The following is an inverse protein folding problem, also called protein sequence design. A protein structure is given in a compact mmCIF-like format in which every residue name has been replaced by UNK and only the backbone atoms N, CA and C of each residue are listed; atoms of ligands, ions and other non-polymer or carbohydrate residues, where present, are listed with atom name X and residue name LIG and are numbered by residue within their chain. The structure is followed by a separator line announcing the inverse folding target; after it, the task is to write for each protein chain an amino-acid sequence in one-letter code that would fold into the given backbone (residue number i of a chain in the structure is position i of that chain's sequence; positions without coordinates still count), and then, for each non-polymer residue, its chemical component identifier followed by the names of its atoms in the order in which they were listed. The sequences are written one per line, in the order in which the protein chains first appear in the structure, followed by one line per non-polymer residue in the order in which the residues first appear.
data_IF_255416374897
#
_entry.id   IF_255416374897
#
_cell.length_a   1.000
_cell.length_b   1.000
_cell.length_c   1.000
_cell.angle_alpha   90.00
_cell.angle_beta   90.00
_cell.angle_gamma   90.00
#
_symmetry.space_group_name_H-M   'P 1'
#
loop_
_entity.id
_entity.type
_entity.pdbx_description
1 polymer ?
#
# COMPACT_ATOMS: atom_id res chain seq x y z
N UNK A 1 7.73 -36.95 0.85
CA UNK A 1 7.27 -35.86 0.09
C UNK A 1 7.20 -34.85 0.61
N UNK A 2 7.54 -33.94 -0.64
CA UNK A 2 7.79 -32.48 -0.81
C UNK A 2 7.24 -31.27 0.00
N UNK A 3 7.86 -31.08 1.11
CA UNK A 3 7.73 -29.88 2.00
C UNK A 3 7.41 -28.35 1.25
N UNK A 4 5.94 -28.36 1.38
CA UNK A 4 5.43 -27.31 0.51
C UNK A 4 5.64 -25.87 1.57
N UNK A 5 6.75 -25.24 0.86
CA UNK A 5 6.31 -23.37 1.32
C UNK A 5 4.69 -22.71 1.36
N UNK A 6 4.23 -23.06 2.31
CA UNK A 6 2.68 -21.68 1.45
C UNK A 6 3.09 -20.70 2.07
N UNK A 7 2.80 -19.63 0.92
CA UNK A 7 3.12 -18.44 1.59
C UNK A 7 1.64 -17.97 1.65
N UNK A 8 1.64 -17.58 3.33
CA UNK A 8 0.91 -16.29 3.46
C UNK A 8 0.32 -15.17 2.98
N UNK A 9 -0.77 -14.85 1.89
CA UNK A 9 -1.24 -13.67 2.08
C UNK A 9 -2.18 -12.66 2.80
N UNK A 10 -1.61 -11.39 2.64
CA UNK A 10 -2.36 -10.53 3.52
C UNK A 10 -3.11 -9.39 2.77
N UNK A 11 -4.18 -8.91 2.80
CA UNK A 11 -4.62 -7.85 2.23
C UNK A 11 -5.63 -6.82 2.75
N UNK A 12 -6.18 -5.94 2.28
CA UNK A 12 -7.01 -5.40 2.87
C UNK A 12 -7.05 -4.32 1.91
N UNK A 13 -8.29 -2.99 2.53
CA UNK A 13 -8.52 -1.56 2.47
C UNK A 13 -7.97 -0.99 3.17
N UNK A 14 -7.80 0.50 2.65
CA UNK A 14 -7.74 1.32 3.11
C UNK A 14 -8.42 2.94 2.23
N UNK A 15 -9.13 3.39 3.25
CA UNK A 15 -9.16 4.54 2.56
C UNK A 15 -9.04 6.11 2.90
N UNK A 16 -8.55 7.04 2.41
CA UNK A 16 -8.07 8.21 3.43
C UNK A 16 -8.85 9.02 3.76
N UNK A 17 -9.22 9.26 4.93
CA UNK A 17 -10.20 10.12 5.20
C UNK A 17 -10.22 12.06 5.08
N UNK A 18 -9.10 11.91 5.28
CA UNK A 18 -8.52 13.41 4.89
C UNK A 18 -7.19 13.16 4.28
N UNK A 19 -7.59 13.76 2.96
CA UNK A 19 -6.94 14.21 1.70
C UNK A 19 -5.50 15.00 2.20
N UNK A 20 -4.26 14.86 2.46
CA UNK A 20 -3.36 15.69 2.72
C UNK A 20 -3.16 15.11 3.86
N UNK A 21 -3.55 14.13 4.62
CA UNK A 21 -2.67 13.65 5.74
C UNK A 21 -3.02 12.06 5.72
N UNK A 22 -1.48 11.82 5.48
CA UNK A 22 -1.12 10.61 5.76
C UNK A 22 -1.19 9.47 6.64
N UNK A 23 -1.89 8.04 6.38
CA UNK A 23 -2.46 7.16 7.25
C UNK A 23 -1.47 6.19 6.79
N UNK A 24 -1.31 5.35 7.78
CA UNK A 24 -0.79 4.23 8.20
C UNK A 24 -1.49 3.49 6.83
N UNK A 25 -1.02 2.57 6.18
CA UNK A 25 -1.57 1.61 5.46
C UNK A 25 -2.44 0.74 5.99
N UNK A 26 -1.56 -0.26 7.14
CA UNK A 26 -2.27 -1.34 7.92
C UNK A 26 -0.98 -1.40 9.27
N UNK A 27 -1.76 -1.59 10.43
CA UNK A 27 -1.23 -1.30 11.60
C UNK A 27 -0.17 -2.55 11.82
N UNK A 28 -0.47 -3.88 11.74
CA UNK A 28 -0.42 -5.08 11.96
C UNK A 28 1.42 -4.94 11.48
N UNK A 29 2.35 -6.11 12.53
CA UNK A 29 3.99 -5.48 12.23
C UNK A 29 3.64 -6.24 11.19
N UNK A 30 3.92 -6.79 10.04
CA UNK A 30 3.88 -7.81 9.18
C UNK A 30 5.01 -7.62 8.42
N UNK A 31 6.19 -8.55 8.39
CA UNK A 31 7.22 -8.08 7.05
C UNK A 31 6.93 -9.18 5.85
N UNK A 32 7.02 -8.53 4.81
CA UNK A 32 6.06 -9.01 3.26
C UNK A 32 7.30 -9.27 2.37
N UNK A 33 7.08 -9.84 1.52
CA UNK A 33 8.57 -10.08 0.89
C UNK A 33 7.99 -9.56 -0.45
N UNK A 34 7.02 -8.61 -0.42
CA UNK A 34 6.29 -7.94 -1.81
C UNK A 34 5.00 -7.22 -1.69
N UNK A 35 4.47 -6.25 -1.77
CA UNK A 35 3.17 -5.53 -1.33
C UNK A 35 2.91 -5.02 -2.88
N UNK A 36 1.61 -5.20 -2.93
CA UNK A 36 1.32 -4.50 -4.09
C UNK A 36 -0.12 -3.55 -3.69
N UNK A 37 0.04 -2.41 -4.02
CA UNK A 37 -0.86 -1.37 -4.02
C UNK A 37 -2.01 -1.03 -4.76
N UNK A 38 -3.31 -0.82 -4.83
CA UNK A 38 -4.02 -0.79 -6.06
C UNK A 38 -4.49 0.08 -5.86
N UNK A 39 -4.91 1.62 -6.40
CA UNK A 39 -5.94 2.38 -6.30
C UNK A 39 -7.72 1.93 -6.92
N UNK A 40 -8.01 2.24 -6.15
CA UNK A 40 -9.43 2.09 -6.73
C UNK A 40 -10.12 2.81 -7.97
N UNK A 41 -10.63 2.14 -8.24
CA UNK A 41 -11.25 2.49 -9.52
C UNK A 41 -12.12 3.52 -9.56
N UNK A 42 -12.76 3.67 -8.43
CA UNK A 42 -13.65 5.11 -8.49
C UNK A 42 -12.99 6.44 -7.56
N UNK A 43 -11.63 6.18 -7.48
CA UNK A 43 -10.92 7.45 -7.10
C UNK A 43 -11.02 8.46 -8.30
N UNK A 44 -10.98 9.80 -7.64
CA UNK A 44 -10.95 11.11 -8.29
C UNK A 44 -9.86 11.44 -8.53
N UNK A 45 -8.83 11.57 -7.51
CA UNK A 45 -7.66 12.12 -7.40
C UNK A 45 -6.19 10.92 -7.74
N UNK A 46 -5.12 10.95 -7.10
CA UNK A 46 -4.43 10.30 -7.32
C UNK A 46 -3.84 9.79 -5.75
N UNK A 47 -3.62 8.35 -5.54
CA UNK A 47 -2.83 8.36 -4.54
C UNK A 47 -1.06 8.11 -4.27
N UNK A 48 -0.84 8.52 -3.14
CA UNK A 48 0.77 8.71 -2.81
C UNK A 48 1.10 7.69 -2.14
N UNK A 49 1.69 7.46 -1.92
CA UNK A 49 2.63 5.38 -1.16
C UNK A 49 4.02 6.40 -0.61
N UNK A 50 4.69 6.01 0.37
CA UNK A 50 5.45 6.19 1.03
C UNK A 50 5.86 5.50 2.15
N UNK A 51 7.16 7.07 3.07
CA UNK A 51 6.80 6.57 4.32
C UNK A 51 5.60 7.93 4.84
N UNK A 52 6.16 7.67 6.40
CA UNK A 52 5.01 8.84 7.53
C UNK A 52 5.08 10.10 6.80
N UNK A 53 5.91 10.65 6.18
CA UNK A 53 5.67 12.10 5.05
C UNK A 53 5.53 12.00 3.82
N UNK A 54 4.92 10.97 3.76
CA UNK A 54 4.58 11.02 2.28
C UNK A 54 2.93 12.00 1.96
N UNK A 55 3.12 12.99 0.74
CA UNK A 55 1.95 13.87 0.37
C UNK A 55 2.36 14.12 -1.08
N UNK A 56 1.58 14.87 -1.81
CA UNK A 56 1.62 15.16 -2.95
C UNK A 56 2.18 15.58 -3.64
N UNK A 57 3.63 16.23 -3.02
CA UNK A 57 4.71 16.79 -3.28
C UNK A 57 5.91 15.68 -3.49
N UNK A 58 5.46 14.46 -3.29
CA UNK A 58 7.03 13.61 -2.94
C UNK A 58 6.99 12.89 -3.64
N UNK A 59 5.96 12.42 -5.07
CA UNK A 59 6.04 11.90 -6.12
C UNK A 59 4.65 11.90 -6.81
N UNK A 60 4.68 11.38 -8.26
CA UNK A 60 3.81 10.97 -8.83
C UNK A 60 3.00 10.01 -8.16
N UNK A 61 1.87 10.18 -8.41
CA UNK A 61 0.58 9.49 -7.50
C UNK A 61 0.41 8.27 -8.77
N UNK A 62 -0.94 7.12 -8.09
CA UNK A 62 -1.37 6.24 -8.68
C UNK A 62 -2.44 7.03 -9.41
N UNK A 63 -3.05 7.18 -10.74
CA UNK A 63 -4.34 7.17 -10.75
C UNK A 63 -5.35 5.89 -10.37
N UNK A 64 -6.51 6.29 -10.59
CA UNK A 64 -7.54 5.09 -10.75
C UNK A 64 -7.52 4.04 -11.27
N UNK A 65 -7.46 2.59 -10.55
CA UNK A 65 -6.66 1.18 -11.22
C UNK A 65 -6.00 1.56 -11.41
N UNK A 66 -4.57 2.32 -10.99
CA UNK A 66 -3.01 2.00 -11.47
C UNK A 66 -2.92 1.25 -10.22
N UNK A 67 -1.54 0.45 -10.39
CA UNK A 67 -1.21 -0.60 -9.31
C UNK A 67 0.57 -0.13 -9.17
N UNK A 68 1.09 -0.69 -7.84
CA UNK A 68 2.77 -0.50 -7.89
C UNK A 68 3.04 -1.80 -6.86
N UNK A 69 4.25 -2.52 -7.13
CA UNK A 69 4.38 -3.23 -6.35
C UNK A 69 5.82 -2.85 -5.77
N UNK A 70 5.98 -3.00 -3.98
CA UNK A 70 6.86 -3.01 -3.71
C UNK A 70 7.48 -4.20 -3.03
N UNK A 71 8.82 -3.93 -2.61
CA UNK A 71 9.67 -5.30 -1.86
C UNK A 71 10.33 -5.95 -3.04
N UNK A 72 10.13 -5.62 -4.47
CA UNK A 72 11.27 -6.72 -5.36
C UNK A 72 12.66 -7.12 -4.98
N UNK A 73 12.92 -6.20 -3.86
CA UNK A 73 14.71 -7.16 -3.25
C UNK A 73 14.92 -7.99 -2.06
N UNK A 74 15.62 -8.36 -1.81
CA UNK A 74 15.87 -9.57 -0.68
C UNK A 74 15.88 -8.61 0.54
N UNK A 75 15.29 -7.31 0.37
CA UNK A 75 14.77 -6.32 2.27
C UNK A 75 13.66 -6.96 2.07
N UNK A 76 13.11 -7.28 3.05
CA UNK A 76 11.66 -7.20 3.56
C UNK A 76 10.68 -5.98 3.60
N UNK A 77 9.50 -5.95 3.47
CA UNK A 77 8.68 -4.47 3.60
C UNK A 77 8.04 -4.72 4.77
N UNK A 78 8.06 -3.83 5.66
CA UNK A 78 7.13 -4.06 7.12
C UNK A 78 5.76 -3.19 6.73
N UNK A 79 4.92 -3.61 6.30
CA UNK A 79 3.44 -3.56 6.40
C UNK A 79 3.22 -2.08 7.30
N UNK A 80 3.72 -2.28 8.49
CA UNK A 80 3.41 -0.87 9.23
C UNK A 80 3.83 0.21 9.13
N UNK A 81 5.23 0.22 8.10
CA UNK A 81 6.17 1.40 8.07
C UNK A 81 5.37 2.42 5.69
N UNK A 82 4.29 1.66 5.62
CA UNK A 82 4.12 1.86 4.43
C UNK A 82 2.99 2.90 4.77
N UNK A 83 2.57 3.98 4.11
CA UNK A 83 1.62 5.02 4.74
C UNK A 83 1.43 5.42 3.28
N UNK A 84 0.17 5.85 3.11
CA UNK A 84 -0.65 6.36 1.97
C UNK A 84 -1.38 7.81 2.28
N UNK A 85 -1.19 8.75 1.59
CA UNK A 85 -1.92 9.61 1.26
C UNK A 85 -3.14 9.88 -0.44
N UNK A 86 -3.75 10.62 0.00
CA UNK A 86 -4.59 10.89 -1.44
C UNK A 86 -4.43 12.19 -1.25
N UNK A 87 -4.87 12.81 -3.21
CA UNK A 87 -5.35 13.67 -3.53
C UNK A 87 -6.97 14.22 -3.50
N UNK A 88 -7.72 13.03 -3.06
CA UNK A 88 -8.93 13.75 -3.07
C UNK A 88 -9.37 12.57 -1.60
N UNK A 89 -10.34 13.41 -0.70
CA UNK A 89 -10.91 12.99 0.69
C UNK A 89 -11.50 11.68 0.53
N UNK A 90 -11.69 10.47 0.98
CA UNK A 90 -12.18 9.22 0.46
C UNK A 90 -11.89 8.31 -0.27
N UNK A 91 -10.95 8.91 -1.21
CA UNK A 91 -9.88 7.87 -2.37
C UNK A 91 -9.11 6.68 -1.18
N UNK A 92 -9.14 5.63 -2.08
CA UNK A 92 -8.29 4.77 -1.23
C UNK A 92 -7.91 3.79 -2.21
N UNK A 93 -7.51 2.84 -1.65
CA UNK A 93 -6.75 1.31 -2.04
C UNK A 93 -6.97 -0.31 -1.53
N UNK A 94 -7.01 -0.57 -2.61
CA UNK A 94 -6.80 -1.88 -1.84
C UNK A 94 -5.25 -2.25 -1.80
N UNK A 95 -4.80 -3.41 -1.07
CA UNK A 95 -3.85 -3.88 -1.13
C UNK A 95 -3.71 -5.45 -0.82
N UNK A 96 -2.60 -6.01 -1.48
CA UNK A 96 -2.37 -7.37 -1.18
C UNK A 96 -0.51 -7.98 -1.27
N UNK A 97 -0.34 -8.60 -0.14
CA UNK A 97 0.77 -8.73 0.14
C UNK A 97 1.10 -10.46 0.28
N UNK A 98 2.37 -10.10 0.79
CA UNK A 98 2.75 -11.92 0.74
C UNK A 98 3.82 -11.88 2.05
N UNK A 99 3.53 -12.68 2.96
CA UNK A 99 4.61 -12.68 4.33
C UNK A 99 5.65 -14.05 4.22
N UNK A 100 6.54 -13.18 5.10
CA UNK A 100 7.60 -14.34 4.77
C UNK A 100 7.34 -15.53 5.31
#
# INVERSE_FOLDING_TARGET
MATSVIATHVFGTKDVASAGTALILDATNYELSSLMIIAHNDNTGQIYYGGSDVDSSTQRGLDAGESIVLGMSRTPIVLNTVYIDAGTTNDGVDFVGVRL
#
